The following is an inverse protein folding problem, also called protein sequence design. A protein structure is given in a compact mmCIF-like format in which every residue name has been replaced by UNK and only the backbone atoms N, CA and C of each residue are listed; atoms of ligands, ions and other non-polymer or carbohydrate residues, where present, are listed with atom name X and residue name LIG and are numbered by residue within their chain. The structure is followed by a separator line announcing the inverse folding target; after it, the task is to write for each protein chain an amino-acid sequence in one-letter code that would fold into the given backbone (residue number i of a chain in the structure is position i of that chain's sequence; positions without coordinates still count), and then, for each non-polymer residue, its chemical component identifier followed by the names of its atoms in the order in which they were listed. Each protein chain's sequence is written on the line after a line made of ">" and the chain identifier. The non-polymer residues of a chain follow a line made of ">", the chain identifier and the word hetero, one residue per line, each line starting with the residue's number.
data_IF_561519772976
#
_entry.id   IF_561519772976
#
_cell.length_a   1.000
_cell.length_b   1.000
_cell.length_c   1.000
_cell.angle_alpha   90.00
_cell.angle_beta   90.00
_cell.angle_gamma   90.00
#
_symmetry.space_group_name_H-M   'P 1'
#
loop_
_entity.id
_entity.type
_entity.pdbx_description
1 polymer ?
#
# COMPACT_ATOMS: atom_id res chain seq x y z
N UNK A 1 -4.84 -3.68 9.74
CA UNK A 1 -5.52 -1.96 9.46
C UNK A 1 -6.71 -1.82 10.64
N UNK A 2 -7.93 -2.21 10.25
CA UNK A 2 -9.25 -2.01 11.24
C UNK A 2 -9.13 -1.88 12.75
N UNK A 3 -8.37 -2.88 13.52
CA UNK A 3 -8.57 -2.75 14.34
C UNK A 3 -7.15 -2.01 15.08
N UNK A 4 -6.37 -1.96 14.68
CA UNK A 4 -5.56 -1.07 15.10
C UNK A 4 -6.25 0.89 14.92
N UNK A 5 -6.91 0.64 14.38
CA UNK A 5 -7.60 1.87 13.94
C UNK A 5 -8.56 2.36 14.70
N UNK A 6 -9.05 1.26 15.08
CA UNK A 6 -10.25 1.32 16.35
C UNK A 6 -9.41 1.63 17.99
N UNK A 7 -8.56 0.92 17.87
CA UNK A 7 -7.88 0.96 19.34
C UNK A 7 -6.98 2.38 19.27
N UNK A 8 -6.46 3.06 18.30
CA UNK A 8 -5.40 4.39 18.53
C UNK A 8 -6.53 5.66 18.52
N UNK A 9 -7.54 5.44 17.55
CA UNK A 9 -8.46 6.40 16.91
C UNK A 9 -10.33 6.32 17.86
N UNK A 10 -10.46 5.59 19.02
CA UNK A 10 -11.92 4.81 19.58
C UNK A 10 -13.04 6.16 19.59
N UNK A 11 -12.80 7.36 19.39
CA UNK A 11 -13.78 8.45 19.36
C UNK A 11 -13.95 9.14 17.73
N UNK A 12 -12.84 8.46 16.72
CA UNK A 12 -13.27 8.55 15.61
C UNK A 12 -14.16 7.91 14.74
N UNK A 13 -15.50 8.40 13.73
CA UNK A 13 -15.87 7.27 13.17
C UNK A 13 -15.08 7.21 11.84
N UNK A 14 -14.51 5.88 11.72
CA UNK A 14 -13.79 5.60 10.59
C UNK A 14 -14.70 4.86 9.40
N UNK A 15 -14.85 5.46 8.24
CA UNK A 15 -14.84 4.42 7.00
C UNK A 15 -14.32 3.55 6.75
N UNK A 16 -14.03 2.15 6.80
CA UNK A 16 -13.26 1.31 6.07
C UNK A 16 -13.66 0.54 5.06
N UNK A 17 -12.71 0.30 4.18
CA UNK A 17 -12.96 -0.64 3.09
C UNK A 17 -11.57 -1.13 2.25
N UNK A 18 -11.76 -2.73 3.24
CA UNK A 18 -10.61 -3.18 3.04
C UNK A 18 -10.85 -4.16 1.44
N UNK A 19 -9.93 -4.33 0.56
CA UNK A 19 -10.06 -4.31 -0.46
C UNK A 19 -8.76 -5.89 -0.64
N UNK A 20 -9.07 -7.25 -1.27
CA UNK A 20 -7.51 -7.85 -1.54
C UNK A 20 -8.32 -9.18 -2.58
N UNK A 21 -7.20 -9.38 -3.58
CA UNK A 21 -7.87 -10.35 -4.72
C UNK A 21 -8.13 -11.40 -4.30
N UNK A 22 -7.74 -11.78 -2.72
CA UNK A 22 -8.20 -13.13 -2.78
C UNK A 22 -9.47 -13.38 -2.06
N UNK A 23 -10.60 -14.15 -2.43
CA UNK A 23 -11.73 -14.47 -1.93
C UNK A 23 -11.60 -15.00 -0.73
N UNK A 24 -10.92 -16.24 -0.45
CA UNK A 24 -10.98 -16.21 1.32
C UNK A 24 -10.38 -15.21 2.17
N UNK A 25 -9.22 -14.54 1.20
CA UNK A 25 -8.99 -13.57 2.85
C UNK A 25 -10.04 -12.30 3.17
N UNK A 26 -11.05 -12.00 1.99
CA UNK A 26 -12.19 -11.60 2.17
C UNK A 26 -13.57 -12.17 2.92
N UNK A 27 -13.46 -13.25 2.65
CA UNK A 27 -14.08 -14.07 3.74
C UNK A 27 -14.20 -14.06 4.88
N UNK A 28 -12.80 -14.52 5.37
CA UNK A 28 -12.44 -14.53 7.04
C UNK A 28 -12.42 -13.09 7.45
N UNK A 29 -12.35 -11.91 6.56
CA UNK A 29 -12.17 -10.57 6.73
C UNK A 29 -13.48 -10.00 7.33
N UNK A 30 -14.71 -10.43 6.03
CA UNK A 30 -15.71 -10.22 6.88
C UNK A 30 -16.36 -11.10 7.62
N UNK A 31 -16.12 -12.26 8.44
CA UNK A 31 -16.29 -13.12 9.51
C UNK A 31 -16.31 -12.18 10.60
N UNK A 32 -14.92 -11.69 10.35
CA UNK A 32 -14.07 -11.09 12.16
C UNK A 32 -15.06 -9.99 12.14
N UNK A 33 -15.41 -9.22 11.19
CA UNK A 33 -15.53 -7.96 11.16
C UNK A 33 -17.16 -7.92 11.00
N UNK A 34 -18.21 -8.60 10.97
CA UNK A 34 -19.32 -8.80 10.84
C UNK A 34 -20.30 -7.41 12.04
N UNK A 35 -19.92 -7.32 13.03
CA UNK A 35 -20.74 -6.37 13.65
C UNK A 35 -20.21 -4.83 13.63
N UNK A 36 -19.56 -4.78 12.56
CA UNK A 36 -18.84 -3.18 12.43
C UNK A 36 -19.43 -2.73 11.28
N UNK A 37 -20.85 -2.31 11.23
CA UNK A 37 -21.48 -1.42 10.07
C UNK A 37 -20.62 0.01 8.85
N UNK A 38 -19.79 0.42 9.78
CA UNK A 38 -18.43 0.86 8.97
C UNK A 38 -17.15 0.15 8.29
N UNK A 39 -17.13 -1.02 8.44
CA UNK A 39 -16.42 -1.69 7.93
C UNK A 39 -16.74 -2.58 6.88
N UNK A 40 -16.13 -2.64 5.90
CA UNK A 40 -16.84 -3.35 4.14
C UNK A 40 -15.61 -3.84 3.94
N UNK A 41 -15.26 -5.22 2.90
CA UNK A 41 -14.15 -5.90 2.59
C UNK A 41 -14.83 -6.32 1.07
N UNK A 42 -14.11 -6.08 -0.27
CA UNK A 42 -14.59 -6.68 -1.51
C UNK A 42 -13.41 -7.00 -2.01
N UNK A 43 -13.19 -8.23 -2.53
CA UNK A 43 -12.94 -8.55 -3.76
C UNK A 43 -12.72 -8.39 -5.18
N UNK A 44 -11.09 -7.43 -4.94
CA UNK A 44 -11.11 -6.60 -5.96
C UNK A 44 -9.17 -6.67 -6.07
N UNK A 45 -8.81 -6.20 -7.17
CA UNK A 45 -7.64 -5.44 -7.63
C UNK A 45 -7.71 -3.95 -7.52
N UNK A 46 -8.37 -2.80 -7.58
CA UNK A 46 -8.49 -1.85 -7.19
C UNK A 46 -9.61 -0.92 -6.43
N UNK A 47 -9.72 -0.06 -6.26
CA UNK A 47 -10.72 0.30 -5.13
C UNK A 47 -11.55 0.66 -5.74
N UNK A 48 -13.25 0.30 -5.55
CA UNK A 48 -14.47 0.90 -6.25
C UNK A 48 -14.92 2.14 -5.72
N UNK A 49 -14.03 2.77 -4.97
CA UNK A 49 -14.46 4.23 -4.21
C UNK A 49 -13.89 4.99 -3.67
N UNK A 50 -13.67 5.83 -3.93
CA UNK A 50 -12.90 7.36 -3.59
C UNK A 50 -12.62 7.12 -1.77
N UNK A 51 -11.86 7.51 -1.44
CA UNK A 51 -11.47 7.14 0.04
C UNK A 51 -10.57 8.18 -0.02
N UNK A 52 -10.47 8.62 1.49
CA UNK A 52 -9.77 10.24 2.22
C UNK A 52 -8.73 9.91 2.11
N UNK A 53 -8.24 8.58 2.67
CA UNK A 53 -6.48 7.98 2.59
C UNK A 53 -6.57 6.77 1.91
N UNK A 54 -5.84 6.20 1.15
CA UNK A 54 -5.60 4.45 0.61
C UNK A 54 -4.05 4.08 1.70
N UNK A 55 -4.14 2.77 1.82
CA UNK A 55 -2.81 2.36 2.17
C UNK A 55 -2.64 0.79 1.91
N UNK A 56 -1.52 0.48 1.06
CA UNK A 56 -1.33 -0.55 0.57
C UNK A 56 -0.12 -0.86 1.18
N UNK A 57 0.09 -2.54 1.69
CA UNK A 57 1.39 -2.39 2.73
C UNK A 57 1.15 -4.06 2.32
N UNK A 58 2.76 -4.14 1.87
CA UNK A 58 3.51 -5.14 1.32
C UNK A 58 3.39 -6.21 0.38
N UNK A 59 2.54 -5.18 -0.32
CA UNK A 59 1.69 -5.87 -1.75
C UNK A 59 3.32 -5.21 -2.90
N UNK A 60 3.85 -5.40 -2.55
CA UNK A 60 4.91 -4.83 -3.76
C UNK A 60 5.94 -5.94 -3.33
N UNK A 61 6.13 -6.52 -2.31
CA UNK A 61 7.48 -7.29 -1.60
C UNK A 61 7.43 -8.53 -2.26
N UNK A 62 6.66 -9.22 -2.61
CA UNK A 62 6.84 -10.32 -2.97
C UNK A 62 6.82 -10.64 -4.20
N UNK A 63 7.60 -10.54 -5.53
CA UNK A 63 7.50 -10.54 -6.63
C UNK A 63 7.73 -12.18 -7.26
N UNK A 64 7.68 -13.09 -6.12
CA UNK A 64 8.20 -14.71 -6.80
C UNK A 64 9.04 -14.93 -8.53
N UNK A 65 8.40 -15.25 -9.43
CA UNK A 65 9.07 -15.77 -10.28
C UNK A 65 8.85 -14.46 -11.65
N UNK A 66 7.92 -13.51 -11.50
CA UNK A 66 7.57 -12.78 -12.16
C UNK A 66 8.83 -11.78 -12.68
N UNK A 67 8.41 -11.62 -14.37
CA UNK A 67 9.66 -10.96 -14.74
C UNK A 67 9.95 -9.33 -14.30
N UNK A 68 10.50 -8.60 -14.33
CA UNK A 68 11.23 -7.19 -13.55
C UNK A 68 10.66 -6.02 -13.92
N UNK A 69 10.12 -6.52 -15.48
CA UNK A 69 8.90 -5.38 -16.03
C UNK A 69 7.79 -5.19 -16.05
N UNK A 70 7.29 -6.50 -15.58
CA UNK A 70 6.27 -7.16 -15.76
C UNK A 70 5.97 -6.44 -14.10
N UNK A 71 6.76 -7.05 -13.25
CA UNK A 71 6.79 -6.24 -11.43
C UNK A 71 6.55 -4.45 -11.91
N UNK A 72 7.80 -4.26 -12.10
CA UNK A 72 7.05 -2.50 -12.47
C UNK A 72 6.20 -2.21 -13.00
N UNK A 73 5.34 -2.79 -13.83
CA UNK A 73 4.14 -2.21 -14.74
C UNK A 73 3.31 -2.44 -13.50
N UNK A 74 3.20 -3.44 -13.03
CA UNK A 74 2.35 -3.64 -11.67
C UNK A 74 2.13 -2.71 -10.51
N UNK A 75 3.79 -2.33 -10.41
CA UNK A 75 3.87 -1.14 -9.00
C UNK A 75 2.95 0.23 -9.75
N UNK A 76 3.35 0.43 -11.12
CA UNK A 76 3.28 1.49 -11.70
C UNK A 76 1.20 1.95 -11.97
N UNK A 77 0.91 0.67 -12.12
CA UNK A 77 -0.77 0.80 -12.23
C UNK A 77 -1.27 1.00 -10.80
N UNK A 78 -0.64 0.14 -9.91
CA UNK A 78 -1.21 0.59 -8.42
C UNK A 78 -1.03 1.54 -7.78
N UNK A 79 0.23 2.71 -8.30
CA UNK A 79 0.66 3.58 -7.62
C UNK A 79 -0.57 4.89 -8.58
N UNK A 80 -0.81 4.38 -9.63
CA UNK A 80 -1.76 5.10 -10.65
C UNK A 80 -3.34 5.16 -9.78
N UNK A 81 -3.92 4.16 -9.97
CA UNK A 81 -4.89 3.51 -9.14
C UNK A 81 -5.52 4.28 -7.82
N UNK A 82 -4.00 3.97 -6.41
CA UNK A 82 -4.36 4.49 -5.62
C UNK A 82 -4.33 6.09 -5.91
N UNK A 83 -3.72 6.50 -6.35
CA UNK A 83 -3.61 8.07 -6.67
C UNK A 83 -5.20 8.50 -6.97
N UNK A 84 -5.45 7.93 -7.92
CA UNK A 84 -6.80 8.23 -8.26
C UNK A 84 -8.32 7.83 -7.77
N UNK A 85 -7.88 7.27 -6.38
CA UNK A 85 -8.87 6.54 -5.48
C UNK A 85 -8.84 6.70 -4.29
N UNK A 86 -7.31 8.31 -3.90
CA UNK A 86 -7.01 9.07 -2.85
C UNK A 86 -7.85 10.20 -2.75
N UNK A 87 -8.34 10.77 -2.03
CA UNK A 87 -8.48 12.18 -2.20
C UNK A 87 -7.55 13.28 -1.54
N UNK A 88 -6.79 12.47 -0.24
CA UNK A 88 -6.15 13.39 0.69
C UNK A 88 -4.68 12.79 0.38
N UNK A 89 -4.46 11.47 0.20
CA UNK A 89 -3.70 10.94 -0.55
C UNK A 89 -3.43 9.40 -0.12
N UNK A 90 -1.93 8.67 -0.08
CA UNK A 90 -1.95 7.49 -0.08
C UNK A 90 -0.14 7.09 0.87
N UNK A 91 -0.63 5.66 1.14
CA UNK A 91 0.50 5.52 1.58
C UNK A 91 1.26 4.16 1.26
N UNK A 92 2.62 3.45 0.83
CA UNK A 92 3.02 2.34 0.54
C UNK A 92 4.48 1.62 1.32
N UNK A 93 4.92 0.73 0.95
CA UNK A 93 6.04 -0.13 1.68
C UNK A 93 6.58 -0.38 0.17
N UNK A 94 7.53 -0.96 0.52
CA UNK A 94 8.78 -1.42 -0.08
C UNK A 94 10.13 -1.89 0.72
N UNK A 95 10.78 -3.63 0.43
CA UNK A 95 11.61 -3.56 1.01
C UNK A 95 13.24 -2.50 0.66
N UNK A 96 13.75 -2.28 2.02
CA UNK A 96 14.83 -1.62 1.06
C UNK A 96 15.93 -2.59 1.13
N UNK A 97 17.11 -2.43 -0.45
CA UNK A 97 18.00 -2.45 -0.69
C UNK A 97 19.11 -3.10 0.28
N UNK A 98 19.93 -4.45 -0.11
CA UNK A 98 20.53 -5.56 0.99
C UNK A 98 21.90 -4.31 0.71
N UNK A 99 22.60 -4.58 1.85
CA UNK A 99 24.15 -4.08 1.62
C UNK A 99 24.73 -4.86 0.64
N UNK A 100 26.43 -4.38 0.37
CA UNK A 100 27.04 -5.39 -0.45
C UNK A 100 27.02 -6.37 0.43
N UNK A 101 27.68 -7.70 -0.57
CA UNK A 101 27.81 -9.26 0.18
C UNK A 101 26.68 -9.60 1.16
N UNK A 102 25.43 -9.05 0.97
CA UNK A 102 24.04 -10.21 1.34
C UNK A 102 23.34 -10.49 0.41
N UNK A 103 23.02 -11.68 -0.02
CA UNK A 103 22.15 -12.76 -1.24
C UNK A 103 20.97 -12.18 -1.05
N UNK A 104 20.76 -11.22 -1.63
CA UNK A 104 18.53 -11.17 -2.33
C UNK A 104 18.53 -12.70 -2.21
N UNK A 105 16.88 -12.68 -1.94
CA UNK A 105 16.02 -13.46 -2.60
C UNK A 105 15.24 -13.10 -3.77
N UNK A 106 15.90 -13.98 -4.49
CA UNK A 106 15.21 -13.57 -5.79
C UNK A 106 13.20 -13.35 -6.02
N UNK A 107 13.01 -13.96 -5.05
CA UNK A 107 11.06 -14.39 -4.86
C UNK A 107 10.98 -12.31 -4.10
N UNK A 108 11.52 -11.99 -3.97
CA UNK A 108 11.97 -10.29 -2.99
C UNK A 108 12.00 -9.32 -4.09
N UNK A 109 11.27 -8.20 -4.35
CA UNK A 109 11.03 -7.06 -5.38
C UNK A 109 11.42 -5.92 -3.91
N UNK A 110 13.00 -5.67 -4.15
CA UNK A 110 13.69 -4.38 -3.23
C UNK A 110 13.90 -3.19 -4.18
N UNK A 111 14.21 -2.57 -3.41
CA UNK A 111 14.27 -0.73 -4.34
C UNK A 111 14.98 0.06 -3.56
N UNK A 112 15.31 1.59 -4.09
CA UNK A 112 15.85 2.51 -3.46
C UNK A 112 14.14 3.61 -3.29
N UNK A 113 14.53 4.08 -2.35
CA UNK A 113 13.61 4.87 -2.01
C UNK A 113 13.22 6.04 -2.81
N UNK A 114 14.18 6.35 -3.50
CA UNK A 114 14.31 7.28 -4.37
C UNK A 114 13.38 6.83 -5.87
N UNK A 115 13.39 5.86 -6.08
CA UNK A 115 12.92 5.26 -7.61
C UNK A 115 11.36 5.94 -7.69
N UNK A 116 10.64 5.56 -6.75
CA UNK A 116 8.96 5.30 -6.74
C UNK A 116 8.48 6.65 -5.74
N UNK A 117 9.70 7.40 -5.66
CA UNK A 117 9.19 8.71 -4.95
C UNK A 117 9.56 9.47 -5.70
N UNK A 118 10.11 9.49 -7.06
CA UNK A 118 10.49 10.51 -8.34
C UNK A 118 9.08 10.37 -9.30
N UNK A 119 9.15 9.03 -9.34
CA UNK A 119 7.71 8.27 -10.19
C UNK A 119 6.37 8.90 -9.60
N UNK A 120 5.98 9.02 -8.35
CA UNK A 120 5.08 9.76 -7.90
C UNK A 120 4.99 11.11 -8.12
N UNK A 121 6.51 11.35 -7.65
CA UNK A 121 6.47 13.26 -7.52
C UNK A 121 6.28 13.62 -9.41
N UNK A 122 6.58 13.33 -10.06
CA UNK A 122 6.54 13.43 -11.46
C UNK A 122 5.17 13.03 -12.48
N UNK A 123 4.93 11.36 -11.77
CA UNK A 123 3.81 10.88 -12.70
C UNK A 123 2.46 12.07 -11.98
N UNK A 124 2.59 12.45 -11.06
CA UNK A 124 0.90 12.63 -9.98
C UNK A 124 1.40 14.13 -9.84
N UNK A 125 2.40 14.77 -9.60
CA UNK A 125 2.44 16.34 -9.43
C UNK A 125 2.11 16.07 -7.99
N UNK A 126 2.68 14.87 -6.96
CA UNK A 126 2.81 15.19 -5.55
C UNK A 126 3.88 15.56 -4.59
N UNK A 127 3.41 15.82 -3.84
CA UNK A 127 4.75 15.80 -2.60
C UNK A 127 5.27 14.07 -1.96
N UNK A 128 5.98 13.70 -2.38
CA UNK A 128 6.61 12.81 -1.47
C UNK A 128 6.65 12.63 -0.15
N UNK A 129 6.77 12.12 1.24
CA UNK A 129 7.78 12.16 2.43
C UNK A 129 8.23 10.69 2.15
N UNK A 130 9.54 10.20 2.16
CA UNK A 130 10.16 9.40 2.54
C UNK A 130 10.21 9.33 4.58
N UNK A 131 9.80 7.70 4.49
CA UNK A 131 9.79 7.38 6.17
C UNK A 131 10.83 6.41 6.11
N UNK A 132 11.48 6.34 6.98
CA UNK A 132 12.49 5.41 7.06
C UNK A 132 12.72 5.03 8.17
N UNK A 133 13.82 4.21 8.98
CA UNK A 133 14.30 3.45 10.42
C UNK A 133 13.45 3.79 11.49
N UNK A 134 11.82 3.06 11.20
CA UNK A 134 10.92 2.65 11.73
C UNK A 134 11.25 1.32 12.53
N UNK A 135 12.34 0.16 12.76
CA UNK A 135 12.94 -0.90 12.98
C UNK A 135 12.23 -2.02 12.48
N UNK A 136 11.94 -1.74 10.63
CA UNK A 136 12.24 -2.52 9.56
C UNK A 136 13.02 -2.24 8.51
N UNK A 137 13.00 -3.48 8.03
CA UNK A 137 13.85 -3.19 6.47
C UNK A 137 13.13 -3.04 5.43
N UNK A 138 12.47 -1.73 5.71
CA UNK A 138 11.97 -1.17 4.57
C UNK A 138 11.83 0.32 4.86
N UNK A 139 11.59 1.20 3.51
CA UNK A 139 10.93 2.40 3.64
C UNK A 139 9.44 2.25 3.06
N UNK A 140 8.72 3.25 3.77
CA UNK A 140 7.36 3.92 3.64
C UNK A 140 7.19 5.04 2.70
N UNK A 141 6.88 5.38 1.66
CA UNK A 141 6.23 6.73 1.24
C UNK A 141 4.69 7.22 1.35
N UNK A 142 4.59 8.07 1.61
CA UNK A 142 3.35 9.14 2.13
C UNK A 142 3.07 9.97 0.98
N UNK A 143 2.34 9.31 -0.10
CA UNK A 143 1.97 10.29 -1.24
C UNK A 143 1.12 11.31 -1.44
N UNK A 144 1.03 12.81 -1.19
CA UNK A 144 0.05 13.79 -1.34
C UNK A 144 -0.13 14.53 -2.06
N UNK A 145 -1.57 15.22 -2.88
CA UNK A 145 -1.41 16.38 -3.55
C UNK A 145 -0.85 17.31 -3.06
N UNK A 146 -0.20 17.86 -4.05
CA UNK A 146 0.21 19.68 -4.05
C UNK A 146 -0.81 20.59 -3.89
N UNK A 147 -1.43 21.21 -2.90
CA UNK A 147 -1.94 22.38 -2.73
C UNK A 147 -1.94 23.25 -3.64
#
# INVERSE_FOLDING_TARGET
>A
MKHFLSDRYPRSRIDYLGVDISPLMIEEARRLWKAHDNTKFVIADTSPRVADYSVASGIFNVRLYQPLDLWMQFIEQTLTNLHATSRLGFAVNFLTQLPSGITARPELYRSLPETWALYCTQKFNSRVKILENYGLREFSLLVKPRL
#
